data_IF_899246516456
#
_entry.id   IF_899246516456
#
_cell.length_a   1.000
_cell.length_b   1.000
_cell.length_c   1.000
_cell.angle_alpha   90.00
_cell.angle_beta   90.00
_cell.angle_gamma   90.00
#
_symmetry.space_group_name_H-M   'P 1'
#
loop_
_entity.id
_entity.type
_entity.pdbx_description
1 polymer ?
#
# COMPACT_ATOMS: atom_id res chain seq x y z
N UNK A 1 -39.25 4.36 37.14
CA UNK A 1 -38.05 4.12 37.44
C UNK A 1 -37.14 3.47 36.87
N UNK A 2 -36.97 3.61 35.51
CA UNK A 2 -35.70 2.12 34.98
C UNK A 2 -35.20 3.31 34.08
N UNK A 3 -33.58 2.24 33.89
CA UNK A 3 -32.53 3.56 34.15
C UNK A 3 -32.15 3.50 32.63
N UNK A 4 -31.72 4.12 32.17
CA UNK A 4 -31.05 4.89 31.28
C UNK A 4 -29.64 4.22 30.40
N UNK A 5 -29.96 3.44 29.37
CA UNK A 5 -29.17 3.61 28.15
C UNK A 5 -28.17 3.99 27.90
N UNK A 6 -27.26 3.68 28.88
CA UNK A 6 -25.86 4.72 28.06
C UNK A 6 -25.33 4.17 26.92
N UNK A 7 -25.28 4.30 25.92
CA UNK A 7 -24.12 4.03 24.54
C UNK A 7 -22.84 4.45 24.60
N UNK A 8 -22.36 3.17 24.84
CA UNK A 8 -20.82 2.87 25.36
C UNK A 8 -20.44 4.10 23.99
N UNK A 9 -19.46 4.75 24.13
CA UNK A 9 -19.00 5.66 22.84
C UNK A 9 -17.82 4.92 22.56
N UNK A 10 -17.72 4.53 21.17
CA UNK A 10 -16.55 3.69 20.99
C UNK A 10 -15.13 4.95 21.40
N UNK A 11 -14.52 4.67 21.88
CA UNK A 11 -13.38 5.63 22.72
C UNK A 11 -12.15 5.88 21.57
N UNK A 12 -12.00 7.34 20.77
CA UNK A 12 -11.08 7.49 20.03
C UNK A 12 -9.81 6.85 19.62
N UNK A 13 -9.43 6.25 20.77
CA UNK A 13 -8.11 4.93 20.88
C UNK A 13 -8.91 3.41 20.34
N UNK A 14 -9.78 3.49 20.25
CA UNK A 14 -10.03 1.83 19.78
C UNK A 14 -10.58 2.43 18.17
N UNK A 15 -11.02 3.56 17.64
CA UNK A 15 -11.15 4.20 16.62
C UNK A 15 -10.06 4.41 15.69
N UNK A 16 -8.75 4.47 16.05
CA UNK A 16 -7.55 4.19 15.35
C UNK A 16 -6.81 2.88 15.45
N UNK A 17 -7.24 1.71 15.95
CA UNK A 17 -7.10 0.17 16.01
C UNK A 17 -7.89 -0.44 14.81
N UNK A 18 -9.32 0.36 14.24
CA UNK A 18 -9.93 -0.12 13.65
C UNK A 18 -10.10 0.32 12.09
N UNK A 19 -9.77 1.71 11.85
CA UNK A 19 -9.64 2.48 10.79
C UNK A 19 -8.20 1.61 9.69
N UNK A 20 -8.66 1.68 8.60
CA UNK A 20 -7.79 0.84 7.77
C UNK A 20 -6.77 2.02 7.13
N UNK A 21 -5.71 1.18 6.90
CA UNK A 21 -4.09 2.13 7.25
C UNK A 21 -4.16 2.17 5.70
N UNK A 22 -3.06 2.61 5.32
CA UNK A 22 -2.73 2.77 3.33
C UNK A 22 -1.46 2.46 3.08
N UNK A 23 -0.73 1.56 1.91
CA UNK A 23 0.76 1.33 1.81
C UNK A 23 0.91 1.87 0.45
N UNK A 24 1.34 3.02 -0.02
CA UNK A 24 1.84 2.86 -1.38
C UNK A 24 3.17 3.46 -1.73
N UNK A 25 4.09 2.28 -3.09
CA UNK A 25 5.23 2.65 -3.33
C UNK A 25 5.09 4.57 -4.25
N UNK A 26 5.80 5.25 -3.81
CA UNK A 26 6.24 6.60 -4.57
C UNK A 26 7.18 6.43 -4.68
N UNK A 27 7.68 7.01 -6.25
CA UNK A 27 8.76 7.24 -7.02
C UNK A 27 9.30 9.06 -7.29
N UNK A 28 10.35 9.59 -6.82
CA UNK A 28 10.78 10.91 -6.87
C UNK A 28 12.12 10.47 -8.05
N UNK A 29 11.90 11.09 -9.29
CA UNK A 29 12.94 11.10 -10.24
C UNK A 29 13.94 11.93 -10.21
N UNK A 30 14.85 11.46 -9.87
CA UNK A 30 16.58 11.36 -9.77
C UNK A 30 16.94 11.98 -10.87
N UNK A 31 18.61 12.51 -10.69
CA UNK A 31 19.66 12.78 -11.89
C UNK A 31 20.16 11.45 -12.10
N UNK A 32 20.20 11.31 -13.44
CA UNK A 32 21.54 10.10 -13.93
C UNK A 32 22.54 9.95 -13.65
N UNK A 33 23.05 9.18 -13.22
CA UNK A 33 24.21 9.02 -12.69
C UNK A 33 25.50 9.10 -13.73
N UNK A 34 26.55 10.35 -13.61
CA UNK A 34 27.53 10.12 -14.50
C UNK A 34 28.03 8.66 -15.82
N UNK A 35 27.96 9.16 -16.90
CA UNK A 35 28.75 8.13 -17.58
C UNK A 35 30.01 7.24 -16.89
N UNK A 36 30.00 5.79 -17.42
CA UNK A 36 31.09 4.77 -17.02
C UNK A 36 30.52 4.45 -15.64
N UNK A 37 29.59 5.18 -14.48
CA UNK A 37 29.75 4.34 -13.74
C UNK A 37 28.90 2.94 -13.89
N UNK A 38 29.44 1.82 -13.08
CA UNK A 38 29.07 0.54 -13.21
C UNK A 38 27.39 0.12 -12.21
N UNK A 39 27.23 0.83 -11.81
CA UNK A 39 26.09 0.67 -11.07
C UNK A 39 25.03 2.23 -11.73
N UNK A 40 25.19 2.14 -12.85
CA UNK A 40 24.47 3.79 -13.57
C UNK A 40 22.93 3.17 -13.95
N UNK A 41 23.06 2.20 -14.09
CA UNK A 41 21.23 1.69 -14.50
C UNK A 41 20.38 0.92 -13.48
N UNK A 42 20.95 1.33 -12.26
CA UNK A 42 20.66 0.58 -10.54
C UNK A 42 19.22 1.61 -10.46
N UNK A 43 19.19 2.65 -11.02
CA UNK A 43 17.68 3.74 -10.58
C UNK A 43 17.09 3.71 -11.84
N UNK A 44 17.10 2.71 -12.86
CA UNK A 44 16.30 3.14 -13.85
C UNK A 44 14.91 1.97 -13.40
N UNK A 45 13.84 2.43 -13.39
CA UNK A 45 12.51 2.15 -12.71
C UNK A 45 12.23 1.30 -13.91
N UNK A 46 11.90 -0.17 -13.71
CA UNK A 46 11.73 -1.20 -15.06
C UNK A 46 9.60 0.00 -15.16
N UNK A 47 9.14 0.42 -14.75
CA UNK A 47 8.17 0.88 -15.54
C UNK A 47 7.95 2.12 -15.87
N UNK A 48 8.71 3.16 -16.02
CA UNK A 48 8.69 4.20 -16.37
C UNK A 48 10.26 4.40 -17.27
N UNK A 49 11.21 3.61 -17.18
CA UNK A 49 12.15 3.60 -17.58
C UNK A 49 12.90 4.57 -17.59
N UNK A 50 12.67 5.82 -16.77
CA UNK A 50 13.33 6.88 -16.30
C UNK A 50 14.24 6.63 -14.56
N UNK A 51 15.34 7.56 -14.61
CA UNK A 51 16.22 7.38 -13.14
C UNK A 51 15.22 7.91 -12.28
N UNK A 52 14.65 7.02 -10.97
CA UNK A 52 14.41 7.06 -9.64
C UNK A 52 14.53 6.18 -8.75
N UNK A 53 14.54 6.80 -6.85
CA UNK A 53 14.31 6.22 -6.43
C UNK A 53 12.58 6.03 -5.93
N UNK A 54 12.58 5.41 -5.52
CA UNK A 54 11.15 5.41 -4.23
C UNK A 54 11.49 4.81 -2.83
N UNK A 55 10.17 5.31 -2.14
CA UNK A 55 9.63 4.85 -0.48
C UNK A 55 8.72 4.74 -0.52
N UNK A 56 8.20 3.88 0.05
CA UNK A 56 7.17 3.33 0.55
C UNK A 56 6.40 4.09 1.71
N UNK A 57 5.46 4.78 2.09
CA UNK A 57 4.69 5.34 3.06
C UNK A 57 3.69 4.54 3.40
N UNK A 58 3.26 4.64 4.56
CA UNK A 58 2.10 4.01 5.19
C UNK A 58 1.61 5.29 5.79
N UNK A 59 -0.28 5.22 5.37
CA UNK A 59 -0.90 6.14 6.35
C UNK A 59 -2.23 6.13 7.06
N UNK A 60 -2.54 6.83 7.41
CA UNK A 60 -4.32 6.50 8.13
C UNK A 60 -5.17 6.82 7.08
N UNK A 61 -6.22 6.66 7.84
CA UNK A 61 -7.50 6.45 6.85
C UNK A 61 -7.75 8.11 6.37
N UNK A 62 -7.37 8.98 7.03
CA UNK A 62 -7.30 10.62 7.27
C UNK A 62 -6.20 10.62 5.68
N UNK A 63 -5.15 9.86 5.88
CA UNK A 63 -3.63 10.47 4.50
C UNK A 63 -3.20 10.71 5.44
N UNK A 64 -2.89 10.90 6.87
CA UNK A 64 -1.74 11.07 7.49
C UNK A 64 -0.44 10.45 7.37
N UNK A 65 0.52 10.77 7.03
CA UNK A 65 1.78 9.79 7.17
C UNK A 65 1.93 9.16 8.54
N UNK A 66 2.08 8.27 8.57
CA UNK A 66 2.65 6.99 9.84
C UNK A 66 3.74 6.86 9.52
N UNK A 67 4.05 6.28 8.56
CA UNK A 67 5.57 5.86 8.44
C UNK A 67 6.24 6.31 6.75
N UNK A 68 7.43 6.32 7.07
CA UNK A 68 8.17 6.51 4.91
C UNK A 68 9.54 5.51 5.50
N UNK A 69 9.70 4.83 4.47
CA UNK A 69 10.71 3.87 4.28
C UNK A 69 12.15 4.87 3.95
N UNK A 70 13.31 4.23 4.18
CA UNK A 70 14.42 5.01 3.09
C UNK A 70 14.18 4.56 2.12
N UNK A 71 14.71 5.67 1.11
CA UNK A 71 14.62 5.79 -0.39
C UNK A 71 15.27 4.57 -0.75
N UNK A 72 14.78 3.79 -2.00
CA UNK A 72 15.48 2.54 -2.31
C UNK A 72 15.69 2.89 -4.05
N UNK A 73 16.85 2.41 -4.86
CA UNK A 73 16.12 2.33 -6.32
C UNK A 73 14.68 1.85 -6.81
N UNK A 74 14.82 2.73 -7.96
CA UNK A 74 13.22 2.29 -8.44
C UNK A 74 13.16 1.16 -9.35
N UNK A 75 13.99 0.40 -9.65
CA UNK A 75 14.46 -0.98 -10.56
C UNK A 75 13.78 -2.28 -9.00
N UNK A 76 14.23 -1.68 -8.00
CA UNK A 76 13.06 -2.50 -6.70
C UNK A 76 11.57 -2.71 -7.08
N UNK A 77 10.80 -4.08 -6.33
CA UNK A 77 10.07 -4.23 -7.02
C UNK A 77 9.10 -4.14 -5.70
N UNK A 78 7.73 -3.40 -5.15
CA UNK A 78 7.46 -3.06 -3.73
C UNK A 78 6.84 -3.86 -2.69
N UNK A 79 6.88 -5.10 -3.77
CA UNK A 79 6.93 -6.47 -2.52
C UNK A 79 8.03 -6.75 -1.81
N UNK A 80 9.22 -6.63 -2.88
CA UNK A 80 10.32 -6.90 -2.55
C UNK A 80 10.99 -5.55 -1.24
N UNK A 81 10.69 -4.34 -1.49
CA UNK A 81 11.21 -2.94 -0.35
C UNK A 81 10.30 -3.52 0.74
N UNK A 82 9.27 -3.66 0.33
CA UNK A 82 8.22 -3.92 2.18
C UNK A 82 9.20 -5.33 2.96
N UNK A 83 9.14 -6.18 1.73
CA UNK A 83 10.28 -7.58 3.05
C UNK A 83 11.65 -6.99 3.08
N UNK A 84 12.29 -6.04 3.23
CA UNK A 84 13.65 -5.85 2.94
C UNK A 84 13.34 -4.85 4.58
N UNK A 85 12.40 -3.86 3.94
CA UNK A 85 12.16 -3.07 5.74
C UNK A 85 11.24 -3.33 6.72
N UNK A 86 11.26 -4.83 6.59
CA UNK A 86 10.51 -5.64 7.89
C UNK A 86 9.23 -5.16 8.39
N UNK A 87 8.41 -4.35 7.30
CA UNK A 87 7.14 -4.24 7.15
C UNK A 87 6.83 -5.50 7.84
N UNK A 88 6.90 -6.77 6.84
CA UNK A 88 6.29 -7.97 6.98
C UNK A 88 6.30 -8.12 8.43
N UNK A 89 7.45 -8.41 9.31
CA UNK A 89 7.82 -8.78 10.42
C UNK A 89 6.78 -7.89 11.66
N UNK A 90 7.08 -6.73 11.56
CA UNK A 90 6.17 -5.69 12.25
C UNK A 90 4.64 -5.70 12.75
N UNK A 91 3.91 -6.46 10.74
CA UNK A 91 2.82 -6.34 10.87
C UNK A 91 2.31 -8.00 11.38
N UNK A 92 3.37 -9.11 11.08
CA UNK A 92 2.87 -10.24 11.62
C UNK A 92 3.04 -10.13 13.64
N UNK A 93 3.66 -9.71 13.93
CA UNK A 93 3.72 -9.55 15.25
C UNK A 93 3.06 -8.43 16.19
N UNK A 94 2.34 -7.77 15.26
CA UNK A 94 1.72 -6.14 15.74
C UNK A 94 0.56 -6.60 16.11
N UNK A 95 -0.19 -5.29 16.15
CA UNK A 95 -1.74 -5.33 16.10
C UNK A 95 -2.43 -5.92 15.24
N UNK A 96 -3.71 -6.51 15.19
CA UNK A 96 -4.10 -6.38 13.75
C UNK A 96 -4.79 -5.38 13.15
N UNK A 97 -4.31 -4.90 11.52
CA UNK A 97 -4.76 -3.69 11.43
C UNK A 97 -4.76 -3.79 9.85
N UNK A 98 -5.79 -3.20 9.57
CA UNK A 98 -6.15 -3.68 8.59
C UNK A 98 -4.93 -2.47 7.46
N UNK A 99 -4.15 -3.31 6.87
CA UNK A 99 -3.46 -1.84 5.70
C UNK A 99 -4.20 -2.31 4.70
N UNK A 100 -4.31 -1.76 3.42
CA UNK A 100 -4.78 -1.47 2.03
C UNK A 100 -3.52 -0.87 1.06
N UNK A 101 -3.10 -1.87 0.75
CA UNK A 101 -2.32 -1.83 -0.34
C UNK A 101 -2.36 -2.49 -2.19
N UNK A 102 -1.68 -1.56 -3.14
CA UNK A 102 -1.49 -1.98 -4.30
C UNK A 102 -1.84 -3.30 -5.10
N UNK A 103 -1.88 -3.27 -6.54
CA UNK A 103 -1.61 -5.44 -6.77
C UNK A 103 -0.15 -5.40 -6.63
N UNK A 104 1.35 -3.93 -6.94
CA UNK A 104 2.49 -4.28 -6.23
C UNK A 104 2.96 -5.18 -4.95
N UNK A 105 2.05 -5.07 -4.39
CA UNK A 105 1.90 -6.17 -2.79
C UNK A 105 1.36 -6.93 -3.00
N UNK A 106 0.71 -7.39 -3.74
CA UNK A 106 0.10 -9.20 -4.01
C UNK A 106 1.27 -10.43 -3.62
N UNK A 107 0.71 -10.83 -2.18
CA UNK A 107 0.86 -11.70 -1.76
C UNK A 107 1.64 -11.80 -0.20
N UNK A 108 1.45 -10.28 0.13
CA UNK A 108 2.14 -9.60 1.45
C UNK A 108 0.89 -10.22 2.60
N UNK A 109 -0.39 -10.46 2.47
CA UNK A 109 -1.69 -10.98 2.71
C UNK A 109 -1.26 -12.43 3.71
N UNK A 110 -1.04 -13.04 2.88
CA UNK A 110 -0.16 -14.34 3.45
C UNK A 110 0.77 -14.07 4.04
N UNK A 111 1.91 -13.37 4.50
CA UNK A 111 2.77 -13.20 5.14
C UNK A 111 2.35 -12.30 6.57
N UNK A 112 1.54 -11.61 6.19
CA UNK A 112 1.21 -10.56 7.40
C UNK A 112 -0.54 -11.09 8.24
N UNK A 113 -0.43 -12.50 8.02
CA UNK A 113 -1.88 -12.63 8.99
C UNK A 113 -3.10 -12.34 8.52
N UNK A 114 -3.41 -11.78 7.05
CA UNK A 114 -4.35 -11.37 6.55
C UNK A 114 -4.04 -9.34 6.69
N UNK A 115 -3.41 -9.28 7.63
CA UNK A 115 -3.53 -7.72 7.48
C UNK A 115 -3.32 -7.09 6.80
N UNK A 116 -2.72 -7.15 5.42
CA UNK A 116 -1.74 -6.26 3.96
C UNK A 116 -3.06 -7.28 2.80
N UNK A 117 -4.11 -6.32 2.87
CA UNK A 117 -5.04 -6.38 2.13
C UNK A 117 -4.51 -5.69 0.73
N UNK A 118 -4.79 -6.27 -0.71
CA UNK A 118 -4.58 -5.53 -1.82
C UNK A 118 -5.53 -6.49 -3.00
N UNK A 119 -5.85 -5.99 -3.73
CA UNK A 119 -6.75 -5.97 -5.13
C UNK A 119 -7.17 -7.49 -5.57
N UNK A 120 -8.09 -7.66 -5.79
CA UNK A 120 -8.21 -9.12 -6.13
C UNK A 120 -7.54 -9.92 -7.54
N UNK A 121 -6.69 -10.41 -7.24
CA UNK A 121 -5.82 -11.23 -8.20
C UNK A 121 -6.86 -11.54 -9.28
N UNK A 122 -6.17 -11.54 -10.35
CA UNK A 122 -7.09 -12.00 -11.46
C UNK A 122 -6.84 -13.25 -11.53
N UNK A 123 -7.69 -14.24 -11.71
CA UNK A 123 -7.18 -15.86 -12.02
C UNK A 123 -7.19 -16.38 -13.05
N UNK A 124 -8.35 -15.77 -13.78
CA UNK A 124 -8.77 -16.19 -15.34
C UNK A 124 -8.64 -15.15 -16.26
N UNK A 125 -7.53 -15.44 -16.71
CA UNK A 125 -7.03 -14.15 -17.91
C UNK A 125 -7.86 -14.53 -19.18
N UNK A 126 -7.91 -15.96 -19.56
CA UNK A 126 -8.10 -16.12 -21.11
C UNK A 126 -10.02 -16.87 -20.92
N UNK A 127 -10.62 -16.33 -21.39
CA UNK A 127 -12.14 -16.14 -21.96
C UNK A 127 -12.70 -16.54 -20.43
N UNK A 128 -12.41 -15.64 -19.67
CA UNK A 128 -13.31 -15.96 -18.34
C UNK A 128 -14.57 -15.53 -18.40
N UNK A 129 -15.58 -15.78 -17.69
CA UNK A 129 -17.45 -16.06 -17.83
C UNK A 129 -17.43 -14.25 -17.42
N UNK A 130 -18.51 -13.80 -18.41
CA UNK A 130 -18.56 -12.49 -18.07
C UNK A 130 -18.87 -12.16 -16.41
N UNK A 131 -19.70 -12.79 -15.71
CA UNK A 131 -19.85 -12.47 -14.62
C UNK A 131 -19.08 -12.36 -13.37
N UNK A 132 -17.91 -13.03 -14.06
CA UNK A 132 -16.50 -12.72 -13.26
C UNK A 132 -15.65 -11.92 -13.47
N UNK A 133 -15.61 -10.90 -14.70
CA UNK A 133 -15.16 -10.29 -14.89
C UNK A 133 -16.03 -8.96 -14.45
N UNK A 134 -17.42 -9.06 -13.98
CA UNK A 134 -18.06 -8.09 -13.53
C UNK A 134 -17.90 -7.59 -11.98
N UNK A 135 -18.00 -8.95 -11.42
CA UNK A 135 -17.55 -9.52 -9.75
C UNK A 135 -16.00 -8.80 -9.29
N UNK A 136 -15.05 -9.35 -10.64
CA UNK A 136 -13.58 -8.59 -10.29
C UNK A 136 -13.06 -7.23 -10.67
N UNK A 137 -14.25 -6.51 -11.50
CA UNK A 137 -14.26 -4.98 -12.11
C UNK A 137 -15.10 -4.25 -10.59
N UNK A 138 -15.95 -4.63 -10.13
CA UNK A 138 -17.02 -4.10 -8.86
C UNK A 138 -15.74 -4.27 -7.39
N UNK A 139 -15.02 -5.53 -7.35
CA UNK A 139 -14.18 -5.46 -6.01
C UNK A 139 -13.00 -4.76 -6.24
N UNK A 140 -12.27 -4.65 -7.54
CA UNK A 140 -11.30 -3.39 -7.80
C UNK A 140 -11.88 -2.25 -7.77
N UNK A 141 -12.75 -2.00 -7.72
CA UNK A 141 -13.70 -0.51 -8.21
C UNK A 141 -14.20 -0.03 -6.48
N UNK A 142 -14.40 -1.39 -5.75
CA UNK A 142 -14.37 -0.82 -4.03
C UNK A 142 -13.11 -1.06 -3.67
N UNK A 143 -11.80 -1.45 -3.85
CA UNK A 143 -10.58 -1.35 -3.15
C UNK A 143 -10.88 0.30 -3.90
N UNK A 144 -10.58 0.69 -5.29
CA UNK A 144 -9.92 1.62 -5.60
C UNK A 144 -10.55 3.10 -4.90
N UNK A 145 -11.84 3.02 -4.77
CA UNK A 145 -12.82 3.93 -4.11
C UNK A 145 -12.55 4.31 -2.54
N UNK A 146 -11.95 3.15 -1.80
CA UNK A 146 -11.53 3.38 -0.92
C UNK A 146 -10.24 4.12 -0.67
N UNK A 147 -9.16 3.60 -1.83
CA UNK A 147 -7.93 4.27 -2.03
C UNK A 147 -7.83 5.63 -2.17
N UNK A 148 -8.91 6.32 -2.89
CA UNK A 148 -8.95 8.18 -3.02
C UNK A 148 -8.16 8.93 -1.98
N UNK A 149 -9.03 8.34 -0.87
CA UNK A 149 -8.29 9.52 0.73
C UNK A 149 -7.00 9.48 0.63
N UNK A 150 -6.15 8.48 0.68
CA UNK A 150 -4.69 8.27 0.78
C UNK A 150 -3.73 8.66 -0.56
N UNK A 151 -4.36 8.62 -1.93
CA UNK A 151 -3.64 9.25 -3.34
C UNK A 151 -3.84 10.91 -2.46
N UNK A 152 -4.14 11.23 -2.10
CA UNK A 152 -4.68 12.75 -1.63
C UNK A 152 -3.27 13.28 -0.30
N UNK A 153 -3.25 12.49 0.46
CA UNK A 153 -2.43 12.35 1.60
C UNK A 153 -0.61 12.61 1.19
N UNK A 154 -0.94 11.12 -0.13
CA UNK A 154 0.82 10.78 -0.64
C UNK A 154 1.18 12.23 -1.44
N UNK A 155 0.01 12.25 -2.20
CA UNK A 155 0.50 13.55 -3.01
C UNK A 155 1.40 14.84 -2.54
N UNK A 156 0.74 14.89 -1.03
CA UNK A 156 1.47 16.48 -0.21
C UNK A 156 2.86 15.55 -0.25
N UNK A 157 3.63 14.17 0.02
CA UNK A 157 4.67 13.99 0.34
C UNK A 157 5.84 14.13 -1.44
N UNK A 158 5.75 14.56 -2.05
CA UNK A 158 5.90 14.75 -3.58
C UNK A 158 5.88 15.76 -4.21
N UNK A 159 5.72 17.14 -2.93
CA UNK A 159 5.63 18.51 -3.31
C UNK A 159 7.14 18.95 -2.70
#
# INVERSE_FOLDING_TARGET
MEAAGGERGESAGDQLRTSPRWIDGTGIRVRRPADGRKDREKFISGKNKQNAVKFMAVTDADGRLLFCSPAEPASCTDITHARQFSLVKLLANGPVVEILADAGYQGLGAQTGGCVVTPPHRKCKKNPPDWYEEMHERLRKAHSSRRIRVEHGIAHLKN
#
